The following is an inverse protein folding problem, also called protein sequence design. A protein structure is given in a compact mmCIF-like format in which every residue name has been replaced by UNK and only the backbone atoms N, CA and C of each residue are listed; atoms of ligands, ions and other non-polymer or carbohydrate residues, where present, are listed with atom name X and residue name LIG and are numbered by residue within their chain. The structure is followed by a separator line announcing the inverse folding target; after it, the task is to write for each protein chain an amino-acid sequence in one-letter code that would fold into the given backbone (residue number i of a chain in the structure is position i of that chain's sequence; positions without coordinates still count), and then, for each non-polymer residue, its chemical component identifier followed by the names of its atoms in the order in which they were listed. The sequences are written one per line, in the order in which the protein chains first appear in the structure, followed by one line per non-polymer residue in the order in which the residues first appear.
data_IF_923440184503
#
_entry.id   IF_923440184503
#
_cell.length_a   1.000
_cell.length_b   1.000
_cell.length_c   1.000
_cell.angle_alpha   90.00
_cell.angle_beta   90.00
_cell.angle_gamma   90.00
#
_symmetry.space_group_name_H-M   'P 1'
#
loop_
_entity.id
_entity.type
_entity.pdbx_description
1 polymer ?
#
# COMPACT_ATOMS: atom_id res chain seq x y z
N UNK A 1 35.35 -11.42 -1.38
CA UNK A 1 35.43 -9.42 -1.94
C UNK A 1 34.07 -9.22 -1.88
N UNK A 2 32.80 -9.82 -2.53
CA UNK A 2 31.78 -9.63 -2.99
C UNK A 2 31.07 -9.71 -1.38
N UNK A 3 31.14 -9.73 -0.28
CA UNK A 3 30.81 -10.22 1.07
C UNK A 3 31.45 -8.96 2.04
N UNK A 4 32.21 -8.16 1.62
CA UNK A 4 32.95 -7.00 2.51
C UNK A 4 31.61 -5.43 2.21
N UNK A 5 31.38 -5.36 3.75
CA UNK A 5 30.31 -4.03 3.06
C UNK A 5 31.23 -3.57 4.64
N UNK A 6 32.06 -2.05 4.00
CA UNK A 6 32.55 -1.04 4.99
C UNK A 6 33.48 -1.96 5.34
N UNK A 7 33.41 -1.99 6.69
CA UNK A 7 34.43 -2.47 7.99
C UNK A 7 34.03 -3.97 8.58
N UNK A 8 32.44 -4.46 7.77
CA UNK A 8 32.37 -6.03 7.95
C UNK A 8 32.72 -7.02 6.97
N UNK A 9 32.91 -8.46 7.22
CA UNK A 9 32.40 -9.52 6.19
C UNK A 9 31.69 -10.05 6.92
N UNK A 10 30.44 -10.44 6.05
CA UNK A 10 29.20 -11.40 6.07
C UNK A 10 29.30 -12.00 5.39
N UNK A 11 29.75 -13.84 5.46
CA UNK A 11 29.61 -14.89 4.70
C UNK A 11 28.49 -16.04 5.47
N UNK A 12 28.09 -16.81 4.87
CA UNK A 12 27.62 -18.14 5.28
C UNK A 12 27.91 -19.16 4.09
N UNK A 13 28.22 -20.41 4.80
CA UNK A 13 29.06 -21.62 4.73
C UNK A 13 27.47 -22.93 4.79
N UNK A 14 27.84 -23.75 3.53
CA UNK A 14 26.82 -24.71 3.46
C UNK A 14 27.65 -25.98 4.99
N UNK A 15 28.57 -26.05 5.29
CA UNK A 15 28.82 -27.03 6.37
C UNK A 15 29.90 -26.04 6.88
N UNK A 16 29.64 -26.93 7.97
CA UNK A 16 31.10 -26.09 9.52
C UNK A 16 32.58 -26.14 8.66
N UNK A 17 33.15 -27.57 8.29
CA UNK A 17 34.45 -27.70 8.07
C UNK A 17 34.31 -26.68 7.11
N UNK A 18 33.57 -26.38 5.68
CA UNK A 18 34.36 -25.33 5.00
C UNK A 18 33.87 -23.72 5.68
N UNK A 19 33.33 -23.31 6.89
CA UNK A 19 33.25 -22.55 7.40
C UNK A 19 34.58 -22.22 8.26
N UNK A 20 35.29 -23.26 8.87
CA UNK A 20 36.38 -23.47 9.90
C UNK A 20 37.64 -23.08 8.78
N UNK A 21 37.15 -24.11 7.80
CA UNK A 21 38.88 -23.75 6.52
C UNK A 21 38.72 -22.08 6.26
N UNK A 22 37.36 -21.36 6.15
CA UNK A 22 37.24 -20.11 5.40
C UNK A 22 37.76 -19.56 6.78
N UNK A 23 37.17 -19.52 8.14
CA UNK A 23 38.04 -18.73 9.40
C UNK A 23 39.64 -18.68 9.06
N UNK A 24 40.16 -19.49 9.22
CA UNK A 24 41.95 -19.67 9.01
C UNK A 24 42.55 -19.36 7.60
N UNK A 25 41.66 -19.28 6.62
CA UNK A 25 42.27 -18.70 5.65
C UNK A 25 42.33 -17.35 5.58
N UNK A 26 41.38 -16.82 5.83
CA UNK A 26 40.62 -15.37 6.02
C UNK A 26 41.40 -14.75 6.70
N UNK A 27 41.98 -15.19 8.07
CA UNK A 27 42.65 -14.66 9.04
C UNK A 27 43.98 -14.47 8.45
N UNK A 28 44.62 -16.18 8.33
CA UNK A 28 45.70 -15.43 7.86
C UNK A 28 46.27 -14.77 6.43
N UNK A 29 45.54 -14.76 5.24
CA UNK A 29 45.23 -13.56 4.28
C UNK A 29 45.52 -12.59 4.75
N UNK A 30 44.76 -12.33 5.25
CA UNK A 30 44.40 -10.60 6.05
C UNK A 30 45.81 -10.29 6.98
N UNK A 31 46.32 -11.59 7.51
CA UNK A 31 47.18 -10.77 8.37
C UNK A 31 48.79 -10.49 7.74
N UNK A 32 48.51 -11.54 6.57
CA UNK A 32 49.70 -11.18 5.40
C UNK A 32 49.70 -9.94 4.57
N UNK A 33 48.24 -9.54 4.47
CA UNK A 33 48.47 -8.15 4.03
C UNK A 33 48.70 -7.23 4.66
N UNK A 34 48.69 -6.75 5.83
CA UNK A 34 48.76 -6.39 7.29
C UNK A 34 47.40 -5.80 7.48
N UNK A 35 46.51 -6.57 7.70
CA UNK A 35 45.17 -6.35 7.96
C UNK A 35 45.04 -7.32 9.15
N UNK A 36 44.47 -6.49 10.30
CA UNK A 36 43.74 -7.25 11.63
C UNK A 36 42.19 -7.60 11.41
N UNK A 37 41.67 -8.66 11.54
CA UNK A 37 40.07 -9.43 11.61
C UNK A 37 40.16 -9.53 13.20
N UNK A 38 39.43 -8.18 13.77
CA UNK A 38 39.70 -7.67 15.28
C UNK A 38 38.41 -9.10 15.77
N UNK A 39 37.19 -8.94 15.01
CA UNK A 39 35.99 -9.46 16.33
C UNK A 39 35.28 -10.59 15.34
N UNK A 40 34.71 -11.81 15.56
CA UNK A 40 34.35 -12.73 15.19
C UNK A 40 33.07 -13.30 15.42
N UNK A 41 32.11 -13.32 14.51
CA UNK A 41 30.63 -13.47 15.12
C UNK A 41 30.00 -15.20 14.74
N UNK A 42 29.56 -15.81 15.16
CA UNK A 42 28.89 -17.12 14.10
C UNK A 42 27.73 -17.76 15.32
N UNK A 43 26.65 -18.07 14.54
CA UNK A 43 25.75 -19.19 15.13
C UNK A 43 26.23 -20.17 15.39
N UNK A 44 27.54 -20.60 14.66
CA UNK A 44 27.91 -22.44 14.65
C UNK A 44 29.19 -22.60 16.13
N UNK A 45 28.18 -23.38 17.04
CA UNK A 45 29.71 -23.49 17.99
C UNK A 45 30.61 -23.80 17.42
N UNK A 46 31.25 -24.57 16.76
CA UNK A 46 32.10 -24.90 16.53
C UNK A 46 33.54 -23.85 16.53
N UNK A 47 32.92 -22.73 15.26
CA UNK A 47 32.93 -21.51 15.09
C UNK A 47 33.59 -20.43 16.00
N UNK A 48 32.49 -20.45 17.47
CA UNK A 48 32.73 -19.87 18.27
C UNK A 48 33.62 -20.48 19.05
N UNK A 49 33.68 -21.56 19.30
CA UNK A 49 35.61 -22.02 19.96
C UNK A 49 36.48 -21.81 19.32
N UNK A 50 36.43 -22.12 18.19
CA UNK A 50 37.62 -21.79 17.35
C UNK A 50 37.93 -20.28 17.50
N UNK A 51 37.24 -19.36 17.38
CA UNK A 51 37.62 -17.86 18.08
C UNK A 51 37.82 -17.92 19.11
N UNK A 52 37.36 -18.55 20.19
CA UNK A 52 37.49 -18.31 21.50
C UNK A 52 39.07 -18.76 21.94
N UNK A 53 39.49 -19.91 21.64
CA UNK A 53 41.00 -20.53 21.27
C UNK A 53 41.81 -18.96 20.59
N UNK A 54 41.62 -18.22 19.80
CA UNK A 54 41.95 -16.88 19.33
C UNK A 54 41.88 -16.18 19.70
N UNK A 55 41.54 -15.77 20.85
CA UNK A 55 40.58 -14.74 21.33
C UNK A 55 40.15 -13.32 20.75
N UNK A 56 39.61 -13.95 19.55
CA UNK A 56 38.92 -13.22 18.83
C UNK A 56 37.36 -13.28 18.72
N UNK A 57 36.91 -13.80 19.21
CA UNK A 57 35.36 -14.34 19.61
C UNK A 57 34.31 -13.05 20.21
N UNK A 58 33.75 -12.33 19.71
CA UNK A 58 32.57 -11.76 19.65
C UNK A 58 31.87 -12.29 20.76
N UNK A 59 31.71 -11.50 21.80
CA UNK A 59 31.20 -12.63 23.48
C UNK A 59 29.71 -12.08 23.58
N UNK A 60 29.10 -11.18 22.36
CA UNK A 60 27.89 -10.36 22.45
C UNK A 60 27.09 -11.53 21.56
N UNK A 61 25.94 -12.38 22.50
CA UNK A 61 25.06 -13.15 21.15
C UNK A 61 24.19 -12.17 20.38
N UNK A 62 23.62 -11.20 20.74
CA UNK A 62 22.97 -10.14 19.61
C UNK A 62 24.29 -8.88 19.40
N UNK A 63 24.04 -8.84 17.67
CA UNK A 63 25.24 -8.24 17.45
C UNK A 63 25.03 -6.78 16.28
N UNK A 64 25.38 -6.43 16.13
CA UNK A 64 24.84 -5.30 15.02
C UNK A 64 25.06 -5.70 13.39
N UNK A 65 24.76 -5.66 12.80
CA UNK A 65 24.67 -6.31 11.71
C UNK A 65 23.70 -5.39 10.28
N UNK A 66 24.47 -4.87 9.70
CA UNK A 66 23.98 -4.23 8.71
C UNK A 66 23.07 -2.84 9.59
N UNK A 67 22.70 -2.51 10.56
CA UNK A 67 22.08 -1.67 11.06
C UNK A 67 20.56 -2.44 11.90
N UNK A 68 20.69 -3.60 11.59
CA UNK A 68 19.89 -4.89 11.96
C UNK A 68 20.65 -5.44 12.99
N UNK A 69 19.94 -6.15 14.54
CA UNK A 69 20.32 -6.97 14.78
C UNK A 69 20.50 -8.25 15.27
N UNK A 70 21.62 -8.79 15.01
CA UNK A 70 21.63 -10.60 14.45
C UNK A 70 21.83 -11.22 15.61
N UNK A 71 20.22 -12.58 16.50
CA UNK A 71 21.11 -13.26 17.41
C UNK A 71 21.66 -14.57 17.33
N UNK A 72 22.95 -15.15 17.19
CA UNK A 72 23.57 -15.29 16.89
C UNK A 72 23.69 -17.34 17.26
N UNK A 73 22.40 -17.00 18.17
CA UNK A 73 22.12 -18.28 19.27
C UNK A 73 20.98 -19.19 18.75
N UNK A 74 19.90 -17.91 18.22
CA UNK A 74 18.80 -18.51 17.26
C UNK A 74 18.91 -18.24 15.62
N UNK A 75 19.87 -17.90 15.00
CA UNK A 75 20.22 -17.28 13.99
C UNK A 75 19.03 -16.37 13.62
N UNK A 76 18.40 -15.42 13.93
CA UNK A 76 17.43 -14.58 13.98
C UNK A 76 17.90 -13.10 13.89
N UNK A 77 17.04 -12.50 12.80
CA UNK A 77 17.69 -11.14 12.67
C UNK A 77 16.29 -10.11 13.69
N UNK A 78 16.90 -9.43 14.05
CA UNK A 78 15.52 -8.17 14.84
C UNK A 78 16.15 -6.73 14.42
N UNK A 79 14.55 -5.82 14.73
CA UNK A 79 15.25 -4.07 14.46
C UNK A 79 15.57 -3.67 15.45
N UNK A 80 17.23 -2.54 14.94
CA UNK A 80 17.07 -1.55 16.40
C UNK A 80 15.75 -1.01 17.14
N UNK A 81 15.91 -1.87 18.43
CA UNK A 81 14.88 -0.44 19.54
C UNK A 81 15.21 1.02 18.88
N UNK A 82 14.03 1.78 18.55
CA UNK A 82 14.33 3.34 18.37
C UNK A 82 15.24 4.08 19.45
N UNK A 83 15.20 4.40 20.23
CA UNK A 83 15.19 5.17 21.09
C UNK A 83 15.35 6.89 20.74
N UNK A 84 13.90 7.11 21.43
CA UNK A 84 12.89 7.93 21.77
C UNK A 84 13.28 8.70 22.65
N UNK A 85 13.42 10.00 22.68
CA UNK A 85 13.47 10.60 23.71
C UNK A 85 11.98 11.05 24.50
N UNK A 86 11.32 11.24 25.08
CA UNK A 86 10.23 11.35 26.12
C UNK A 86 10.45 12.84 26.06
N UNK A 87 9.94 13.44 24.86
CA UNK A 87 9.42 15.08 24.79
C UNK A 87 8.00 15.04 24.92
N UNK A 88 7.66 15.74 26.04
CA UNK A 88 6.73 16.23 26.31
C UNK A 88 6.36 16.94 25.07
N UNK A 89 4.61 16.62 25.06
CA UNK A 89 3.16 16.99 24.17
C UNK A 89 4.06 17.98 23.47
N UNK A 90 3.50 19.26 24.27
CA UNK A 90 3.83 20.38 24.33
C UNK A 90 5.07 21.05 22.84
N UNK A 91 6.10 20.36 22.70
CA UNK A 91 7.31 20.30 22.13
C UNK A 91 7.92 19.80 20.56
N UNK A 92 6.55 18.66 20.47
CA UNK A 92 6.25 18.03 19.10
C UNK A 92 6.58 18.49 18.36
N UNK A 93 7.28 18.90 16.99
CA UNK A 93 7.07 19.29 15.72
C UNK A 93 7.21 18.81 14.66
N UNK A 94 6.88 19.08 13.59
CA UNK A 94 7.11 18.33 12.05
C UNK A 94 8.89 18.29 11.88
N UNK A 95 9.67 18.77 12.08
CA UNK A 95 11.23 18.80 12.23
C UNK A 95 11.63 17.43 13.11
N UNK A 96 11.15 17.77 14.43
CA UNK A 96 10.91 16.22 15.14
C UNK A 96 10.50 14.55 14.87
N UNK A 97 9.08 14.87 14.11
CA UNK A 97 8.47 13.60 13.46
C UNK A 97 9.56 13.15 12.80
N UNK A 98 10.04 14.10 12.13
CA UNK A 98 10.91 13.83 10.28
C UNK A 98 12.44 13.00 11.21
N UNK A 99 12.68 13.64 12.29
CA UNK A 99 14.03 13.20 12.88
C UNK A 99 13.77 11.91 13.10
N UNK A 100 12.75 11.81 13.73
CA UNK A 100 12.68 10.27 14.19
C UNK A 100 12.52 9.62 13.63
N UNK A 101 11.65 9.91 12.33
CA UNK A 101 11.10 8.65 10.96
C UNK A 101 12.35 8.50 11.27
N UNK A 102 13.22 8.97 10.96
CA UNK A 102 14.33 8.89 9.91
C UNK A 102 15.68 7.81 10.36
N UNK A 103 15.29 7.92 12.26
CA UNK A 103 16.23 6.95 12.61
C UNK A 103 15.24 5.33 12.59
N UNK A 104 14.35 5.25 12.16
CA UNK A 104 13.55 4.02 11.61
C UNK A 104 14.51 3.14 10.65
N UNK A 105 15.22 2.04 10.79
CA UNK A 105 15.75 1.37 9.79
C UNK A 105 15.56 0.07 9.04
N UNK A 106 14.84 -0.13 8.12
CA UNK A 106 13.86 -0.80 7.85
C UNK A 106 14.62 -1.48 6.14
N UNK A 107 15.77 -1.83 5.76
CA UNK A 107 15.96 -1.80 4.86
C UNK A 107 15.70 -2.93 3.57
N UNK A 108 14.97 -3.53 4.38
CA UNK A 108 14.27 -4.60 3.54
C UNK A 108 12.47 -4.66 3.17
N UNK A 109 12.19 -3.91 4.15
CA UNK A 109 11.24 -3.37 4.44
C UNK A 109 10.07 -4.09 4.66
N UNK A 110 10.58 -4.88 5.73
CA UNK A 110 9.90 -6.16 6.19
C UNK A 110 8.79 -5.98 7.43
N UNK A 111 8.68 -4.55 7.94
CA UNK A 111 8.08 -3.98 9.11
C UNK A 111 7.16 -2.86 7.85
N UNK A 112 7.67 -3.05 6.58
CA UNK A 112 7.15 -2.26 5.75
C UNK A 112 5.65 -1.39 6.16
N UNK A 113 4.82 -2.24 6.29
CA UNK A 113 3.25 -2.02 6.85
C UNK A 113 2.65 -1.37 8.02
N UNK A 114 4.06 -0.82 8.51
CA UNK A 114 3.85 -0.32 10.24
C UNK A 114 4.61 1.19 9.62
N UNK A 115 5.85 1.17 9.20
CA UNK A 115 6.19 2.09 9.01
C UNK A 115 5.71 2.59 8.23
N UNK A 116 5.47 2.73 6.72
CA UNK A 116 4.73 3.18 6.18
C UNK A 116 3.99 4.76 6.89
N UNK A 117 3.10 4.53 8.04
CA UNK A 117 2.28 5.02 8.98
C UNK A 117 2.63 6.17 8.62
N UNK A 118 3.97 6.14 9.74
CA UNK A 118 5.11 7.71 9.59
C UNK A 118 5.59 8.17 8.72
N UNK A 119 5.51 7.42 7.23
CA UNK A 119 6.26 8.13 6.06
C UNK A 119 4.53 9.41 5.63
N UNK A 120 3.12 8.21 5.86
CA UNK A 120 2.12 9.10 5.77
C UNK A 120 1.79 10.11 6.57
N UNK A 121 1.70 9.73 7.70
CA UNK A 121 1.86 10.97 8.63
C UNK A 121 2.45 12.44 8.92
N UNK A 122 3.87 11.93 8.09
CA UNK A 122 4.65 12.91 7.70
C UNK A 122 3.91 13.71 6.26
N UNK A 123 3.54 12.98 5.09
CA UNK A 123 2.97 13.99 4.01
C UNK A 123 1.56 15.05 4.64
N UNK A 124 0.61 14.32 5.41
CA UNK A 124 0.15 14.55 6.55
C UNK A 124 0.05 16.34 6.78
N UNK A 125 1.15 16.10 7.66
CA UNK A 125 1.81 17.17 7.78
C UNK A 125 2.37 18.66 6.97
N UNK A 126 2.73 17.75 5.82
CA UNK A 126 2.85 18.85 4.94
C UNK A 126 1.67 19.46 4.07
N UNK A 127 0.81 18.36 3.54
CA UNK A 127 -0.41 19.29 3.33
C UNK A 127 -1.07 20.13 4.25
N UNK A 128 -0.69 20.27 5.45
CA UNK A 128 -1.29 20.96 6.19
C UNK A 128 -0.98 21.99 6.32
N UNK A 129 0.32 22.36 5.64
CA UNK A 129 1.11 23.77 6.08
C UNK A 129 2.11 24.00 6.92
N UNK A 130 1.97 23.05 8.11
CA UNK A 130 2.93 23.49 9.46
C UNK A 130 3.96 23.90 9.41
N UNK A 131 4.52 24.54 10.14
CA UNK A 131 5.95 25.19 10.29
C UNK A 131 6.72 24.13 10.72
N UNK A 132 7.88 24.20 10.58
CA UNK A 132 9.35 23.26 10.94
C UNK A 132 9.10 23.01 12.47
N UNK A 133 8.76 24.42 12.92
CA UNK A 133 8.95 23.80 14.56
C UNK A 133 7.91 24.72 15.21
N UNK A 134 6.75 24.80 14.33
CA UNK A 134 5.68 24.64 15.16
C UNK A 134 4.92 23.54 15.68
N UNK A 135 4.44 24.21 17.18
CA UNK A 135 4.01 22.51 18.33
C UNK A 135 2.86 21.90 17.71
N UNK A 136 2.63 20.61 17.56
CA UNK A 136 1.06 20.08 16.36
C UNK A 136 0.28 19.85 17.90
N UNK A 137 -0.58 19.93 16.70
CA UNK A 137 -2.13 19.47 17.76
C UNK A 137 -1.83 18.70 18.69
N UNK A 138 -2.79 18.22 19.73
CA UNK A 138 -2.78 16.73 20.61
C UNK A 138 -3.13 16.20 19.59
N UNK A 139 -4.19 15.77 18.92
CA UNK A 139 -4.51 14.74 17.77
C UNK A 139 -3.20 14.16 17.01
N UNK A 140 -2.02 15.27 16.14
CA UNK A 140 -1.04 14.49 15.74
C UNK A 140 -0.13 13.99 16.36
N UNK A 141 -0.03 14.63 17.53
CA UNK A 141 0.78 14.37 18.85
C UNK A 141 0.55 12.89 19.11
N UNK A 142 -0.67 12.72 19.44
CA UNK A 142 -1.31 11.03 19.43
C UNK A 142 -1.09 10.27 18.59
N UNK A 143 -1.47 10.63 17.62
CA UNK A 143 -0.99 10.05 16.25
C UNK A 143 0.07 9.18 16.38
N UNK A 144 0.92 10.36 16.38
CA UNK A 144 2.75 10.22 16.12
C UNK A 144 2.96 9.39 17.33
N UNK A 145 2.69 9.13 18.57
CA UNK A 145 2.78 8.31 19.82
C UNK A 145 2.29 7.09 19.38
N UNK A 146 1.11 6.80 18.86
CA UNK A 146 1.05 5.54 18.26
C UNK A 146 1.58 4.91 17.71
N UNK A 147 1.94 5.61 16.04
CA UNK A 147 2.51 4.81 14.67
C UNK A 147 4.32 4.57 15.91
N UNK A 148 4.78 5.51 16.82
CA UNK A 148 5.96 5.30 17.30
C UNK A 148 6.02 3.56 18.39
N UNK A 149 4.39 3.43 18.85
CA UNK A 149 4.61 2.44 19.82
C UNK A 149 4.48 1.01 18.46
N UNK A 150 3.96 1.26 17.67
CA UNK A 150 3.56 -0.08 17.13
C UNK A 150 4.73 -0.51 16.30
N UNK A 151 5.72 0.77 16.08
CA UNK A 151 7.03 0.49 15.46
C UNK A 151 8.04 -0.16 16.53
N UNK A 152 7.96 0.22 17.84
CA UNK A 152 8.78 -0.26 19.22
C UNK A 152 8.41 -1.63 19.06
N UNK A 153 6.55 -2.11 19.34
CA UNK A 153 6.28 -3.69 19.55
C UNK A 153 6.96 -4.41 18.10
N UNK A 154 7.30 -3.83 16.93
CA UNK A 154 7.75 -4.54 15.72
C UNK A 154 9.32 -4.85 15.77
N UNK A 155 9.96 -4.14 16.86
CA UNK A 155 11.24 -4.30 17.36
C UNK A 155 11.78 -5.78 17.96
N UNK A 156 10.23 -6.29 18.44
CA UNK A 156 10.25 -7.76 19.17
C UNK A 156 10.20 -8.83 17.88
N UNK A 157 9.72 -8.71 16.96
CA UNK A 157 9.46 -9.88 15.38
C UNK A 157 11.23 -10.50 15.51
N UNK A 158 11.27 -11.47 15.38
CA UNK A 158 12.28 -12.28 15.36
C UNK A 158 11.97 -12.71 13.44
N UNK A 159 12.69 -12.53 12.66
CA UNK A 159 13.02 -13.53 11.15
C UNK A 159 14.15 -13.81 11.26
N UNK A 160 13.67 -15.47 10.87
CA UNK A 160 14.79 -16.07 10.72
C UNK A 160 15.40 -15.93 9.50
N UNK A 161 16.98 -15.92 9.90
CA UNK A 161 18.12 -15.46 8.98
C UNK A 161 17.98 -16.17 7.80
N UNK A 162 18.02 -17.43 8.04
CA UNK A 162 18.12 -18.64 6.65
C UNK A 162 16.50 -18.67 6.34
N UNK A 163 16.51 -18.31 4.92
CA UNK A 163 15.14 -18.24 4.08
C UNK A 163 14.14 -19.50 4.59
N UNK A 164 15.13 -20.67 3.92
CA UNK A 164 14.70 -22.42 4.40
C UNK A 164 15.31 -23.24 5.02
N UNK A 165 14.78 -24.32 6.01
CA UNK A 165 15.32 -25.26 6.39
C UNK A 165 15.88 -25.71 5.37
N UNK A 166 15.16 -26.13 4.56
CA UNK A 166 15.43 -27.43 3.53
C UNK A 166 15.07 -26.42 2.21
N UNK A 167 16.26 -26.11 1.83
CA UNK A 167 15.91 -25.66 0.35
C UNK A 167 15.85 -26.52 -0.97
N UNK A 168 14.61 -26.56 -1.34
CA UNK A 168 14.24 -27.16 -2.75
C UNK A 168 15.10 -26.84 -3.73
N UNK A 169 15.49 -27.19 -4.70
CA UNK A 169 16.25 -27.38 -6.84
C UNK A 169 15.29 -26.35 -6.67
N UNK A 170 13.52 -26.32 -6.89
CA UNK A 170 13.36 -25.32 -7.22
C UNK A 170 12.76 -24.06 -6.42
N UNK A 171 13.23 -23.22 -6.54
CA UNK A 171 13.14 -21.48 -5.91
C UNK A 171 12.29 -20.88 -6.87
N UNK A 172 11.13 -20.35 -6.46
CA UNK A 172 10.03 -19.75 -7.36
C UNK A 172 10.06 -18.27 -6.33
N UNK A 173 10.14 -17.30 -7.37
CA UNK A 173 9.73 -15.58 -6.74
C UNK A 173 8.36 -14.96 -6.94
N UNK A 174 8.07 -14.73 -6.22
CA UNK A 174 6.84 -14.36 -6.12
C UNK A 174 6.71 -12.89 -5.79
N UNK A 175 5.87 -11.61 -6.47
CA UNK A 175 5.95 -9.93 -6.25
C UNK A 175 4.48 -9.93 -6.24
N UNK A 176 3.95 -9.17 -4.76
CA UNK A 176 2.48 -9.16 -4.61
C UNK A 176 2.29 -7.22 -5.17
N UNK A 177 1.48 -6.65 -5.42
CA UNK A 177 1.64 -5.44 -5.81
C UNK A 177 -0.17 -4.95 -5.58
N UNK A 178 0.09 -3.95 -4.56
CA UNK A 178 -1.00 -2.68 -4.25
C UNK A 178 -1.13 -1.35 -4.44
N UNK A 179 -2.00 -0.66 -4.60
CA UNK A 179 -2.23 0.62 -3.94
C UNK A 179 -3.54 1.04 -3.61
N UNK A 180 -3.16 2.26 -2.87
CA UNK A 180 -4.63 2.72 -2.15
C UNK A 180 -4.32 4.39 -2.52
N UNK A 181 -5.13 5.42 -2.23
CA UNK A 181 -5.05 7.02 -2.21
C UNK A 181 -4.10 7.40 -1.19
N UNK A 182 -3.50 6.62 -0.36
CA UNK A 182 -2.32 6.98 0.86
C UNK A 182 -1.05 6.34 0.25
N UNK A 183 -0.93 5.51 -0.28
CA UNK A 183 0.62 4.53 -0.57
C UNK A 183 0.18 3.65 -1.55
N UNK A 184 1.42 3.17 -2.55
CA UNK A 184 1.14 1.67 -2.95
C UNK A 184 2.72 1.45 -3.01
N UNK A 185 2.91 0.38 -3.03
CA UNK A 185 4.29 -0.88 -3.41
C UNK A 185 3.71 -1.82 -3.70
N UNK A 186 5.37 -2.77 -3.04
CA UNK A 186 5.27 -4.08 -3.47
C UNK A 186 6.13 -4.74 -2.70
N UNK A 187 5.68 -6.61 -2.10
CA UNK A 187 6.04 -7.15 -1.29
C UNK A 187 6.74 -8.23 -2.21
N UNK A 188 7.68 -9.01 -2.13
CA UNK A 188 8.61 -10.47 -2.59
C UNK A 188 8.44 -11.01 -1.80
N UNK A 189 8.13 -12.69 -2.39
CA UNK A 189 8.72 -13.88 -1.62
C UNK A 189 9.03 -14.87 -2.38
N UNK A 190 9.77 -15.28 -1.79
CA UNK A 190 10.79 -16.88 -2.25
C UNK A 190 9.32 -18.05 -1.67
N UNK A 191 9.54 -19.22 -2.71
CA UNK A 191 8.91 -20.10 -2.40
C UNK A 191 9.81 -21.28 -2.23
N UNK A 192 9.96 -22.44 -1.68
CA UNK A 192 11.29 -23.73 -1.84
C UNK A 192 9.63 -24.45 -1.45
N UNK A 193 9.39 -25.50 -2.17
CA UNK A 193 8.63 -26.46 -1.73
C UNK A 193 7.03 -26.15 -1.34
N UNK A 194 6.64 -25.67 0.05
CA UNK A 194 6.10 -25.87 0.98
C UNK A 194 6.34 -24.40 1.99
N UNK A 195 7.27 -23.85 1.74
CA UNK A 195 7.76 -22.72 2.90
C UNK A 195 8.08 -22.08 1.87
N UNK A 196 7.23 -20.77 2.21
CA UNK A 196 6.96 -19.24 1.80
C UNK A 196 7.61 -18.50 2.60
N UNK A 197 8.84 -17.07 2.49
CA UNK A 197 9.41 -16.33 2.96
C UNK A 197 9.28 -14.76 2.00
N UNK A 198 8.81 -13.99 3.45
CA UNK A 198 9.47 -12.61 2.90
C UNK A 198 10.60 -12.47 3.02
N UNK A 199 10.87 -11.90 1.87
CA UNK A 199 12.51 -11.63 1.51
C UNK A 199 12.76 -9.84 1.49
N UNK A 200 11.72 -9.31 0.95
CA UNK A 200 11.90 -7.82 0.43
C UNK A 200 10.25 -7.20 0.36
N UNK A 201 10.34 -5.50 0.92
CA UNK A 201 9.03 -4.81 0.51
C UNK A 201 9.61 -3.52 0.25
N UNK A 202 8.58 -3.44 -0.86
CA UNK A 202 8.87 -1.31 -1.18
C UNK A 202 7.72 -0.46 -1.21
N UNK A 203 7.40 0.18 -0.34
CA UNK A 203 6.57 1.38 -0.54
C UNK A 203 6.51 2.63 -0.64
N UNK A 204 5.79 3.60 -1.35
CA UNK A 204 5.62 4.96 -1.86
C UNK A 204 4.66 5.67 -1.23
N UNK A 205 4.66 7.12 -0.46
CA UNK A 205 3.12 7.37 -0.35
C UNK A 205 2.86 8.00 -2.08
N UNK A 206 1.62 7.75 -2.02
CA UNK A 206 0.69 8.48 -2.65
C UNK A 206 1.40 10.49 -3.20
N UNK A 207 1.39 10.30 -4.50
CA UNK A 207 2.04 11.76 -4.92
C UNK A 207 0.57 12.97 -4.37
N UNK A 208 1.40 13.24 -3.75
CA UNK A 208 0.30 14.98 -3.35
C UNK A 208 -0.68 15.67 -4.47
N UNK A 209 -0.31 15.64 -5.46
CA UNK A 209 -1.01 15.83 -6.45
C UNK A 209 -1.66 14.77 -7.14
N UNK A 210 -2.85 14.39 -6.97
CA UNK A 210 -3.98 13.48 -6.85
C UNK A 210 -3.58 12.78 -8.24
N UNK A 211 -3.53 11.63 -8.12
CA UNK A 211 -3.72 10.67 -9.25
C UNK A 211 -5.21 9.62 -9.07
N UNK A 212 -5.43 8.68 -9.84
CA UNK A 212 -6.79 8.12 -10.21
C UNK A 212 -5.94 6.52 -9.72
N UNK A 213 -7.02 5.88 -8.90
CA UNK A 213 -6.37 4.52 -8.22
C UNK A 213 -5.69 3.82 -9.37
N UNK A 214 -6.32 3.70 -10.84
CA UNK A 214 -5.53 3.05 -11.56
C UNK A 214 -4.21 3.53 -11.47
N UNK A 215 -4.23 4.38 -11.87
CA UNK A 215 -2.53 5.40 -12.16
C UNK A 215 -1.84 4.96 -10.95
N UNK A 216 -2.01 4.53 -9.43
CA UNK A 216 -1.82 4.58 -8.67
C UNK A 216 -0.70 2.72 -8.55
N UNK A 217 -2.16 1.80 -8.74
CA UNK A 217 -2.00 0.46 -8.96
C UNK A 217 -0.78 0.48 -9.82
N UNK A 218 -0.76 0.89 -11.14
CA UNK A 218 -0.23 0.78 -12.35
C UNK A 218 1.23 1.25 -11.60
N UNK A 219 1.29 2.14 -11.16
CA UNK A 219 2.72 2.91 -10.20
C UNK A 219 3.65 1.95 -9.33
N UNK A 220 2.43 0.76 -8.04
CA UNK A 220 2.25 -0.02 -7.13
C UNK A 220 3.35 -1.33 -8.28
N UNK A 221 2.49 -1.59 -9.48
CA UNK A 221 3.18 -2.60 -10.39
C UNK A 221 4.61 -2.65 -11.01
N UNK A 222 4.77 -1.32 -11.43
CA UNK A 222 6.31 -0.52 -11.72
C UNK A 222 7.15 -1.07 -10.41
N UNK A 223 6.70 -0.53 -9.05
CA UNK A 223 7.87 -1.03 -7.92
C UNK A 223 7.84 -2.55 -7.66
N UNK A 224 6.83 -2.93 -8.52
CA UNK A 224 7.02 -4.39 -8.37
C UNK A 224 7.81 -5.35 -9.40
N UNK A 225 7.41 -4.61 -10.64
CA UNK A 225 9.03 -4.79 -12.04
C UNK A 225 10.34 -4.60 -11.43
N UNK A 226 10.26 -3.72 -11.16
CA UNK A 226 11.90 -2.94 -10.35
C UNK A 226 12.57 -3.81 -9.10
N UNK A 227 11.49 -4.14 -8.49
CA UNK A 227 12.05 -5.16 -7.29
C UNK A 227 12.54 -6.70 -8.10
N UNK A 228 11.42 -7.07 -8.68
CA UNK A 228 12.12 -8.56 -9.46
C UNK A 228 13.45 -8.31 -9.82
N UNK A 229 13.64 -6.88 -10.66
CA UNK A 229 14.90 -7.04 -11.44
C UNK A 229 15.99 -6.95 -10.48
N UNK A 230 15.64 -5.40 -9.11
CA UNK A 230 16.61 -6.06 -8.06
C UNK A 230 17.37 -7.38 -7.75
N UNK A 231 16.11 -7.95 -7.56
CA UNK A 231 16.44 -9.14 -6.72
C UNK A 231 16.70 -10.46 -7.15
N UNK A 232 16.61 -10.12 -8.92
CA UNK A 232 17.48 -11.48 -9.47
C UNK A 232 18.95 -11.10 -9.89
N UNK A 233 19.58 -9.97 -9.59
CA UNK A 233 20.92 -9.55 -9.77
C UNK A 233 21.49 -10.24 -8.27
N UNK A 234 20.43 -10.78 -7.25
CA UNK A 234 21.36 -11.12 -5.72
C UNK A 234 21.26 -12.97 -5.39
N UNK A 235 19.74 -13.04 -6.49
CA UNK A 235 19.12 -14.61 -6.38
C UNK A 235 18.91 -15.26 -7.43
N UNK A 236 19.25 -16.78 -7.58
CA UNK A 236 18.76 -17.73 -8.65
C UNK A 236 17.77 -18.37 -8.26
N UNK A 237 16.94 -17.68 -9.17
CA UNK A 237 15.16 -18.49 -8.69
C UNK A 237 15.34 -19.14 -10.07
N UNK A 238 13.85 -20.27 -10.38
CA UNK A 238 13.67 -21.07 -11.29
C UNK A 238 12.61 -20.15 -11.79
N UNK A 239 11.87 -19.67 -11.06
CA UNK A 239 11.01 -18.80 -12.11
C UNK A 239 10.24 -17.46 -11.35
N UNK A 240 9.65 -16.90 -11.83
CA UNK A 240 8.73 -15.11 -11.13
C UNK A 240 7.60 -15.10 -11.63
N UNK A 241 6.78 -14.90 -11.05
CA UNK A 241 5.24 -14.45 -10.88
C UNK A 241 5.34 -13.53 -10.38
N UNK A 242 4.40 -12.23 -11.07
CA UNK A 242 4.04 -11.08 -10.99
C UNK A 242 2.41 -10.49 -10.31
N UNK A 243 1.92 -10.63 -9.48
CA UNK A 243 0.59 -10.00 -8.64
C UNK A 243 -0.13 -9.03 -8.66
N UNK A 244 -1.27 -8.87 -9.32
CA UNK A 244 -1.84 -7.99 -8.80
C UNK A 244 -3.88 -7.93 -8.70
N UNK A 245 -4.40 -7.89 -7.98
CA UNK A 245 -5.92 -7.36 -7.81
C UNK A 245 -6.13 -6.45 -8.85
N UNK A 246 -5.32 -5.54 -9.61
CA UNK A 246 -6.02 -4.57 -10.31
C UNK A 246 -6.32 -4.97 -11.58
N UNK A 247 -7.10 -5.65 -11.98
CA UNK A 247 -7.45 -6.03 -13.30
C UNK A 247 -7.44 -4.72 -14.46
N UNK A 248 -7.56 -3.42 -13.61
CA UNK A 248 -7.10 -2.36 -15.01
C UNK A 248 -5.40 -2.38 -15.41
N UNK A 249 -4.97 -2.65 -14.31
CA UNK A 249 -3.45 -2.78 -13.87
C UNK A 249 -3.04 -3.87 -15.21
N UNK A 250 -3.81 -4.58 -14.72
CA UNK A 250 -3.57 -6.16 -15.40
C UNK A 250 -3.84 -6.46 -17.28
N UNK A 251 -5.08 -5.32 -17.40
CA UNK A 251 -5.58 -4.90 -18.76
C UNK A 251 -4.56 -4.04 -19.60
N UNK A 252 -3.98 -2.70 -18.91
CA UNK A 252 -3.20 -2.13 -19.40
C UNK A 252 -1.86 -2.87 -19.64
N UNK A 253 -1.51 -3.76 -19.02
CA UNK A 253 0.08 -4.55 -19.32
C UNK A 253 -0.36 -5.39 -20.38
N UNK A 254 -1.29 -5.73 -21.15
CA UNK A 254 -2.02 -6.63 -22.28
C UNK A 254 -2.16 -6.34 -23.32
N UNK A 255 -3.38 -4.94 -23.39
CA UNK A 255 -3.52 -4.51 -24.32
C UNK A 255 -2.99 -3.70 -25.55
N UNK A 256 -3.23 -3.47 -26.79
CA UNK A 256 -2.74 -3.25 -27.74
C UNK A 256 -3.45 -1.75 -28.37
N UNK A 257 -3.92 -1.60 -27.56
CA UNK A 257 -4.68 0.11 -27.51
C UNK A 257 -3.96 1.55 -27.20
N UNK A 258 -3.89 2.26 -27.41
CA UNK A 258 -2.72 3.49 -27.57
C UNK A 258 -3.87 3.78 -26.18
N UNK A 259 -2.49 4.09 -24.98
CA UNK A 259 -2.63 4.60 -23.88
C UNK A 259 -2.50 5.58 -23.79
N UNK A 260 -2.47 6.53 -22.66
CA UNK A 260 -2.26 7.74 -22.29
C UNK A 260 -0.76 8.29 -21.74
N UNK A 261 0.05 8.69 -22.15
CA UNK A 261 1.63 8.93 -21.78
C UNK A 261 1.76 8.59 -20.96
N UNK A 262 1.28 8.95 -19.48
CA UNK A 262 1.53 8.27 -18.21
C UNK A 262 1.89 7.14 -17.75
N UNK A 263 0.84 6.17 -18.60
CA UNK A 263 0.05 4.89 -18.66
C UNK A 263 1.46 3.93 -19.56
N UNK A 264 1.48 4.74 -20.84
CA UNK A 264 2.05 3.84 -21.58
C UNK A 264 3.38 3.87 -21.15
N UNK A 265 4.37 5.27 -20.41
CA UNK A 265 5.71 4.93 -20.69
C UNK A 265 5.87 4.12 -19.18
N UNK A 266 4.67 3.59 -18.45
CA UNK A 266 5.39 2.68 -17.38
C UNK A 266 5.04 1.47 -17.56
N UNK A 267 3.47 0.93 -18.51
CA UNK A 267 3.52 -0.16 -19.44
C UNK A 267 4.72 -0.40 -20.17
N UNK A 268 5.40 -0.11 -20.87
CA UNK A 268 6.55 -0.01 -21.48
C UNK A 268 7.85 -0.65 -20.73
N UNK A 269 8.00 0.64 -19.78
CA UNK A 269 9.30 -0.12 -18.75
C UNK A 269 8.72 -1.11 -17.50
N UNK A 270 7.47 -1.83 -16.91
CA UNK A 270 6.83 -3.11 -17.14
C UNK A 270 7.23 -4.02 -17.87
N UNK A 271 7.04 -3.79 -18.85
CA UNK A 271 6.91 -4.69 -19.76
C UNK A 271 8.19 -4.97 -20.53
N UNK A 272 9.55 -4.02 -20.37
CA UNK A 272 10.70 -4.62 -20.63
C UNK A 272 11.47 -5.60 -19.53
N UNK A 273 11.00 -5.00 -18.26
CA UNK A 273 11.15 -5.50 -17.16
C UNK A 273 10.87 -7.02 -16.98
N UNK A 274 9.62 -7.46 -17.23
CA UNK A 274 9.16 -8.31 -17.29
C UNK A 274 8.74 -9.59 -18.57
N UNK A 275 9.21 -9.34 -19.62
CA UNK A 275 9.16 -9.72 -20.88
C UNK A 275 8.91 -11.42 -20.88
N UNK A 276 10.12 -12.18 -19.66
CA UNK A 276 9.91 -13.07 -19.29
C UNK A 276 9.02 -13.83 -18.68
N UNK A 277 8.27 -12.65 -17.74
CA UNK A 277 7.40 -13.29 -16.42
C UNK A 277 5.94 -13.03 -16.76
N UNK A 278 5.65 -13.38 -15.62
CA UNK A 278 4.01 -14.04 -15.55
C UNK A 278 3.31 -12.65 -14.99
N UNK A 279 2.53 -11.51 -15.22
CA UNK A 279 1.53 -11.16 -14.44
C UNK A 279 0.19 -12.18 -13.97
N UNK A 280 -0.11 -12.11 -13.13
CA UNK A 280 -1.43 -12.66 -12.73
C UNK A 280 -2.67 -12.41 -11.52
N UNK A 281 -3.58 -12.55 -11.82
CA UNK A 281 -4.57 -11.97 -10.68
C UNK A 281 -4.71 -12.82 -9.59
N UNK A 282 -4.38 -12.04 -8.14
CA UNK A 282 -4.97 -12.26 -6.94
C UNK A 282 -5.90 -11.79 -6.40
N UNK A 283 -7.14 -12.71 -5.63
CA UNK A 283 -7.52 -11.29 -4.74
C UNK A 283 -7.68 -10.85 -3.54
N UNK A 284 -8.45 -9.48 -3.49
CA UNK A 284 -7.89 -8.09 -2.91
C UNK A 284 -8.10 -8.66 -1.70
N UNK A 285 -8.58 -9.51 -0.72
CA UNK A 285 -8.37 -10.11 0.45
C UNK A 285 -7.11 -11.20 0.93
N UNK A 286 -6.90 -11.60 -0.05
CA UNK A 286 -4.96 -12.55 -0.30
C UNK A 286 -4.32 -11.58 -0.94
N UNK A 287 -3.94 -10.29 -0.94
CA UNK A 287 -2.88 -9.54 -1.11
C UNK A 287 -2.05 -8.89 -0.47
N UNK A 288 -1.46 -9.62 -0.10
CA UNK A 288 -0.52 -8.96 0.92
C UNK A 288 -0.03 -7.45 1.10
N UNK A 289 -0.12 -7.18 -0.40
CA UNK A 289 0.46 -5.80 -0.30
C UNK A 289 -0.33 -4.78 -0.20
N UNK A 290 -2.03 -5.13 0.10
CA UNK A 290 -2.48 -4.20 0.84
C UNK A 290 -2.24 -3.39 1.97
N UNK A 291 -1.79 -4.20 2.86
CA UNK A 291 -0.93 -3.49 3.77
C UNK A 291 0.27 -2.39 3.89
N UNK A 292 0.99 -2.49 3.06
CA UNK A 292 1.60 -1.56 2.25
C UNK A 292 0.74 -0.12 2.11
N UNK A 293 0.12 -0.32 0.96
CA UNK A 293 -0.72 0.62 0.38
C UNK A 293 -1.72 1.07 1.31
N UNK A 294 -1.93 1.00 2.66
CA UNK A 294 -2.80 1.38 3.56
C UNK A 294 -1.91 1.87 4.93
N UNK A 295 -1.11 1.19 5.29
CA UNK A 295 -0.74 0.75 6.42
C UNK A 295 -1.68 0.07 7.78
N UNK A 296 -1.30 -0.04 8.70
CA UNK A 296 -1.74 -1.06 9.65
C UNK A 296 -0.82 -0.98 11.37
N UNK A 297 -1.55 -1.19 12.12
CA UNK A 297 -0.92 -1.27 13.69
C UNK A 297 -0.25 -2.49 13.88
N UNK A 298 0.35 -2.26 15.01
CA UNK A 298 1.55 -3.74 15.35
C UNK A 298 0.97 -4.60 15.87
N UNK A 299 -0.51 -4.23 16.11
CA UNK A 299 -1.18 -5.57 16.78
C UNK A 299 -1.77 -6.44 15.40
N UNK A 300 -2.20 -5.72 14.81
CA UNK A 300 -2.92 -6.33 13.21
C UNK A 300 -1.75 -7.05 12.36
N UNK A 301 -0.43 -5.89 12.46
CA UNK A 301 0.53 -6.95 11.98
C UNK A 301 1.11 -7.96 12.39
N UNK A 302 1.42 -8.31 13.46
CA UNK A 302 1.75 -9.18 14.15
C UNK A 302 1.08 -10.44 14.32
N UNK A 303 -0.35 -10.57 14.29
CA UNK A 303 -1.06 -11.41 14.04
C UNK A 303 -1.41 -12.10 12.22
N UNK A 304 -1.44 -11.74 11.75
CA UNK A 304 -1.26 -11.35 10.26
C UNK A 304 -0.26 -12.29 9.58
N UNK A 305 -0.43 -13.75 9.64
CA UNK A 305 0.32 -14.51 8.94
C UNK A 305 0.98 -14.33 7.27
N UNK A 306 -0.55 -13.53 6.48
CA UNK A 306 -0.41 -13.59 5.18
C UNK A 306 1.26 -12.87 4.85
N UNK A 307 1.00 -11.71 6.11
CA UNK A 307 2.48 -11.00 5.31
C UNK A 307 3.50 -11.46 5.62
N UNK A 308 3.99 -12.19 6.51
CA UNK A 308 4.92 -13.14 6.50
C UNK A 308 5.33 -14.63 5.90
N UNK A 309 3.99 -14.98 5.45
CA UNK A 309 4.05 -16.19 4.97
C UNK A 309 3.41 -16.40 3.17
N UNK A 310 3.16 -15.21 2.94
CA UNK A 310 1.96 -15.40 1.68
C UNK A 310 0.76 -15.67 1.83
N UNK A 311 -0.10 -15.96 0.72
CA UNK A 311 -1.00 -16.38 0.70
C UNK A 311 -1.25 -17.92 0.77
N UNK A 312 -2.24 -19.08 1.56
CA UNK A 312 -2.14 -20.30 1.35
C UNK A 312 -1.94 -20.98 0.44
N UNK A 313 -2.68 -20.11 -0.61
CA UNK A 313 -2.75 -20.63 -2.34
C UNK A 313 -1.58 -20.90 -2.79
N UNK A 314 -0.59 -20.18 -2.35
CA UNK A 314 0.85 -19.65 -3.26
C UNK A 314 1.37 -20.90 -3.46
N UNK A 315 1.76 -21.80 -2.88
CA UNK A 315 2.94 -23.06 -2.99
C UNK A 315 2.19 -23.85 -3.28
N UNK A 316 0.79 -24.10 -4.12
CA UNK A 316 0.01 -24.84 -5.09
C UNK A 316 -0.81 -24.06 -5.70
N UNK A 317 0.36 -24.60 -6.99
CA UNK A 317 0.03 -24.18 -8.73
C UNK A 317 -1.59 -24.65 -8.92
N UNK A 318 -2.24 -25.65 -8.76
CA UNK A 318 -3.55 -25.57 -8.82
C UNK A 318 -4.02 -25.11 -8.37
N UNK A 319 -4.63 -24.20 -7.34
CA UNK A 319 -5.50 -23.97 -6.11
C UNK A 319 -4.88 -21.93 -6.34
N UNK A 320 -4.09 -21.41 -7.74
CA UNK A 320 -4.08 -20.31 -8.15
C UNK A 320 -4.79 -19.40 -8.29
N UNK A 321 -5.48 -18.21 -7.72
CA UNK A 321 -6.93 -17.67 -8.55
C UNK A 321 -6.35 -17.26 -10.03
N UNK A 322 -7.55 -17.36 -10.40
CA UNK A 322 -8.08 -17.32 -11.92
C UNK A 322 -8.75 -16.35 -12.41
N UNK A 323 -8.38 -15.00 -13.30
CA UNK A 323 -8.83 -14.46 -13.39
C UNK A 323 -10.29 -14.73 -14.35
N UNK A 324 -11.00 -14.64 -13.99
CA UNK A 324 -12.66 -15.25 -14.80
C UNK A 324 -13.29 -14.88 -15.36
N UNK A 325 -12.71 -13.30 -15.82
CA UNK A 325 -13.79 -12.37 -16.64
C UNK A 325 -13.03 -11.36 -17.19
N UNK A 326 -12.61 -12.00 -18.96
CA UNK A 326 -11.73 -11.02 -19.67
C UNK A 326 -12.55 -10.17 -20.51
N UNK A 327 -13.55 -10.19 -19.98
CA UNK A 327 -14.33 -8.91 -20.96
C UNK A 327 -13.84 -7.62 -20.95
N UNK A 328 -13.81 -7.03 -22.34
CA UNK A 328 -13.69 -6.13 -23.03
C UNK A 328 -13.91 -4.64 -22.20
N UNK A 329 -14.96 -4.68 -21.52
CA UNK A 329 -15.29 -3.40 -20.90
C UNK A 329 -14.93 -2.50 -19.63
N UNK A 330 -13.27 -3.15 -19.18
CA UNK A 330 -12.79 -2.94 -18.35
C UNK A 330 -11.67 -1.02 -19.25
N UNK A 331 -11.81 -1.92 -20.42
CA UNK A 331 -10.81 -0.89 -22.03
C UNK A 331 -11.57 0.19 -22.03
N UNK A 332 -13.10 0.55 -21.87
CA UNK A 332 -13.73 1.18 -22.21
C UNK A 332 -13.36 2.82 -21.32
N UNK A 333 -13.33 2.24 -19.78
CA UNK A 333 -13.56 2.95 -18.81
C UNK A 333 -12.26 4.03 -18.43
N UNK A 334 -11.20 3.68 -19.39
CA UNK A 334 -9.76 3.80 -19.41
C UNK A 334 -9.13 4.51 -20.46
N UNK A 335 -9.99 4.76 -21.61
CA UNK A 335 -9.48 5.82 -22.97
C UNK A 335 -10.05 7.01 -22.53
N UNK A 336 -8.78 7.87 -21.25
CA UNK A 336 -8.65 9.06 -21.36
C UNK A 336 -7.99 9.36 -23.21
N UNK A 337 -9.18 9.78 -24.11
CA UNK A 337 -9.10 9.91 -25.38
C UNK A 337 -7.99 11.08 -25.73
N UNK A 338 -6.70 10.25 -26.38
CA UNK A 338 -5.42 10.94 -26.66
C UNK A 338 -5.50 11.63 -27.29
N UNK A 339 -5.23 12.82 -27.46
CA UNK A 339 -4.62 14.24 -28.23
C UNK A 339 -5.93 14.57 -29.32
N UNK A 340 -6.75 15.29 -30.21
CA UNK A 340 -6.26 16.53 -30.17
C UNK A 340 -7.09 17.56 -30.52
N UNK A 341 -7.36 18.94 -29.94
CA UNK A 341 -7.77 20.07 -30.20
C UNK A 341 -7.67 21.06 -29.01
N UNK A 342 -7.28 22.11 -29.09
CA UNK A 342 -7.62 23.71 -28.24
C UNK A 342 -8.82 23.79 -27.26
N UNK A 343 -8.50 23.88 -26.12
CA UNK A 343 -9.51 24.23 -25.11
C UNK A 343 -10.78 24.05 -25.44
N UNK A 344 -11.80 24.69 -23.63
CA UNK A 344 -11.03 24.92 -22.40
C UNK A 344 -11.25 24.00 -21.65
N UNK A 345 -10.74 24.11 -20.38
CA UNK A 345 -10.91 23.77 -19.12
C UNK A 345 -11.97 22.47 -18.95
N UNK A 346 -12.26 21.90 -18.76
CA UNK A 346 -13.38 20.35 -17.95
C UNK A 346 -12.38 20.26 -16.50
N UNK A 347 -13.32 21.28 -15.73
CA UNK A 347 -13.68 20.82 -14.59
C UNK A 347 -14.20 19.70 -14.20
N UNK A 348 -13.58 19.44 -13.38
CA UNK A 348 -13.62 17.82 -12.25
C UNK A 348 -15.07 17.94 -12.10
N UNK A 349 -15.66 17.82 -12.50
CA UNK A 349 -17.30 17.82 -12.16
C UNK A 349 -17.33 17.17 -10.41
N UNK A 350 -17.07 17.50 -9.38
CA UNK A 350 -17.46 17.22 -8.14
C UNK A 350 -19.36 17.10 -8.68
N UNK A 351 -19.38 15.62 -7.94
CA UNK A 351 -21.60 16.22 -8.11
C UNK A 351 -21.56 17.14 -7.00
N UNK A 352 -21.94 18.51 -7.42
CA UNK A 352 -22.71 19.37 -7.02
C UNK A 352 -24.05 19.35 -6.84
N UNK A 353 -24.55 18.88 -6.33
CA UNK A 353 -25.93 18.43 -6.27
C UNK A 353 -27.06 19.34 -6.55
N UNK A 354 -28.03 18.80 -6.99
CA UNK A 354 -29.23 19.63 -7.82
C UNK A 354 -29.81 21.01 -7.69
N UNK A 355 -29.59 21.47 -5.82
CA UNK A 355 -29.78 22.47 -5.17
C UNK A 355 -28.94 23.68 -5.87
N UNK A 356 -28.04 23.25 -6.67
CA UNK A 356 -26.79 23.99 -7.30
C UNK A 356 -27.66 24.81 -8.67
N UNK A 357 -28.53 24.04 -8.86
CA UNK A 357 -29.35 24.42 -10.38
C UNK A 357 -30.39 24.28 -10.34
N UNK A 358 -31.39 24.27 -8.84
CA UNK A 358 -32.71 24.35 -8.75
C UNK A 358 -32.86 24.77 -7.37
N UNK A 359 -33.21 26.29 -7.15
CA UNK A 359 -33.08 26.54 -5.61
C UNK A 359 -34.46 25.84 -5.00
N UNK A 360 -34.78 25.19 -4.08
CA UNK A 360 -35.37 24.62 -3.48
C UNK A 360 -36.34 25.52 -2.95
N UNK A 361 -36.08 26.71 -2.32
CA UNK A 361 -36.81 27.83 -1.86
C UNK A 361 -38.31 27.89 -2.57
N UNK A 362 -37.72 28.40 -3.74
CA UNK A 362 -38.50 28.56 -5.00
C UNK A 362 -39.96 27.82 -5.19
N UNK A 363 -40.16 26.65 -4.81
CA UNK A 363 -41.30 25.84 -5.09
C UNK A 363 -41.79 25.16 -3.46
N UNK A 364 -43.42 25.98 -4.22
CA UNK A 364 -44.38 25.90 -2.68
C UNK A 364 -44.81 24.12 -3.03
N UNK A 365 -44.51 23.12 -3.71
CA UNK A 365 -44.82 22.36 -3.80
C UNK A 365 -44.07 21.10 -4.15
N UNK A 366 -44.14 19.85 -3.16
CA UNK A 366 -43.23 18.88 -3.05
C UNK A 366 -43.41 18.19 -4.50
N UNK A 367 -44.88 17.73 -5.04
CA UNK A 367 -45.12 17.25 -6.36
C UNK A 367 -44.86 18.27 -7.55
N UNK A 368 -44.66 19.63 -7.28
CA UNK A 368 -44.53 20.13 -8.50
C UNK A 368 -43.20 20.08 -8.64
N UNK A 369 -41.89 20.18 -7.64
CA UNK A 369 -40.53 20.37 -7.90
C UNK A 369 -39.89 18.98 -8.15
N UNK A 370 -40.88 18.08 -8.04
CA UNK A 370 -40.61 16.43 -8.25
C UNK A 370 -40.56 16.81 -9.77
N UNK A 371 -42.32 16.73 -10.33
CA UNK A 371 -42.63 17.06 -11.94
C UNK A 371 -41.60 17.66 -12.83
N UNK A 372 -41.39 19.09 -12.31
CA UNK A 372 -40.22 19.72 -12.83
C UNK A 372 -38.78 19.16 -12.99
N UNK A 373 -38.35 18.86 -11.53
CA UNK A 373 -37.26 18.34 -12.16
C UNK A 373 -37.05 16.77 -13.19
N UNK A 374 -38.51 16.36 -12.78
CA UNK A 374 -38.39 14.75 -13.96
C UNK A 374 -38.74 15.56 -15.57
N UNK A 375 -39.12 16.57 -15.67
CA UNK A 375 -39.05 17.31 -16.89
C UNK A 375 -37.65 17.88 -17.20
N UNK A 376 -36.90 17.95 -16.44
CA UNK A 376 -35.34 18.38 -16.61
C UNK A 376 -34.60 17.54 -16.75
N UNK A 377 -34.66 16.14 -16.70
CA UNK A 377 -33.97 15.10 -16.54
C UNK A 377 -34.65 14.83 -18.18
N UNK A 378 -36.03 14.43 -18.17
CA UNK A 378 -36.29 13.73 -19.68
C UNK A 378 -36.10 15.19 -20.84
N UNK A 379 -35.70 16.15 -20.53
CA UNK A 379 -35.38 17.45 -21.54
C UNK A 379 -33.79 17.02 -21.77
N UNK A 380 -33.10 16.85 -20.72
CA UNK A 380 -31.46 16.68 -20.94
C UNK A 380 -31.45 15.18 -21.89
N UNK A 381 -32.17 13.88 -20.90
CA UNK A 381 -32.13 12.74 -22.26
C UNK A 381 -32.48 12.69 -23.42
N UNK A 382 -33.63 13.91 -23.53
CA UNK A 382 -34.13 13.95 -24.90
C UNK A 382 -33.51 14.94 -26.08
N UNK A 383 -32.33 15.53 -25.14
CA UNK A 383 -31.13 15.99 -26.08
C UNK A 383 -29.89 15.50 -26.15
N UNK A 384 -29.70 13.86 -25.53
CA UNK A 384 -28.81 13.28 -25.26
C UNK A 384 -28.86 11.91 -26.28
N UNK A 385 -30.11 11.88 -26.90
CA UNK A 385 -30.68 10.44 -27.10
C UNK A 385 -31.76 10.59 -28.31
N UNK A 386 -31.53 9.77 -29.34
CA UNK A 386 -32.81 9.64 -30.32
C UNK A 386 -33.50 9.45 -30.02
N UNK A 387 -33.72 8.63 -29.14
CA UNK A 387 -35.23 7.86 -28.54
C UNK A 387 -35.61 9.03 -27.73
N UNK A 388 -36.65 9.71 -28.00
CA UNK A 388 -37.48 10.95 -27.13
C UNK A 388 -38.43 10.20 -26.75
N UNK A 389 -38.30 10.63 -25.14
CA UNK A 389 -39.51 10.23 -24.23
C UNK A 389 -40.63 11.80 -24.73
N UNK A 390 -41.90 11.46 -24.71
CA UNK A 390 -42.84 12.13 -24.99
C UNK A 390 -43.95 11.52 -24.36
N UNK A 391 -45.05 12.30 -23.96
CA UNK A 391 -46.01 12.30 -22.93
C UNK A 391 -46.49 12.60 -21.41
N UNK A 392 -46.92 11.80 -20.84
CA UNK A 392 -47.07 12.48 -19.53
C UNK A 392 -45.60 11.74 -18.65
N UNK A 393 -45.60 12.32 -17.34
CA UNK A 393 -44.61 11.80 -16.52
C UNK A 393 -44.42 10.40 -16.33
N UNK A 394 -43.71 9.35 -16.22
CA UNK A 394 -44.23 7.76 -15.82
C UNK A 394 -43.50 8.10 -14.11
N UNK A 395 -43.93 7.29 -13.81
CA UNK A 395 -43.86 6.89 -12.47
C UNK A 395 -42.06 7.39 -12.23
N UNK A 396 -41.41 6.21 -13.15
CA UNK A 396 -39.89 6.02 -12.64
C UNK A 396 -38.91 7.55 -13.01
N UNK A 397 -39.80 8.03 -13.52
CA UNK A 397 -38.81 9.62 -14.10
C UNK A 397 -39.10 10.60 -12.87
N UNK A 398 -40.34 10.57 -12.00
CA UNK A 398 -40.51 10.95 -10.82
C UNK A 398 -40.09 10.63 -9.73
N UNK A 399 -39.62 9.09 -9.99
CA UNK A 399 -38.73 8.49 -8.65
C UNK A 399 -37.42 8.59 -8.87
N UNK A 400 -36.86 9.14 -9.89
CA UNK A 400 -35.78 9.28 -10.07
C UNK A 400 -35.29 11.01 -10.03
N UNK A 401 -36.35 12.09 -10.47
CA UNK A 401 -36.23 12.93 -9.37
C UNK A 401 -36.33 13.25 -8.17
N UNK A 402 -37.12 12.18 -7.41
CA UNK A 402 -37.03 12.30 -6.04
C UNK A 402 -36.09 11.62 -5.34
N UNK A 403 -35.32 10.59 -5.80
CA UNK A 403 -33.82 9.82 -5.23
C UNK A 403 -32.62 11.17 -5.48
N UNK A 404 -33.18 11.88 -6.51
CA UNK A 404 -31.74 13.08 -6.60
C UNK A 404 -31.90 14.05 -5.52
N UNK A 405 -33.36 14.27 -5.11
CA UNK A 405 -33.25 15.37 -3.64
C UNK A 405 -32.84 15.14 -2.98
N UNK A 406 -33.04 13.83 -2.75
CA UNK A 406 -32.54 12.53 -1.23
C UNK A 406 -31.05 12.40 -1.21
N UNK A 407 -30.43 12.11 -2.31
CA UNK A 407 -29.12 12.08 -2.09
C UNK A 407 -28.55 13.95 -1.87
N UNK A 408 -28.55 14.97 -2.72
CA UNK A 408 -28.62 16.35 -2.31
C UNK A 408 -29.00 16.39 -1.15
N UNK A 409 -29.77 16.18 -0.13
CA UNK A 409 -30.23 16.60 0.95
C UNK A 409 -29.23 16.09 1.97
N UNK A 410 -28.85 14.53 1.75
CA UNK A 410 -27.52 13.76 2.12
C UNK A 410 -26.78 14.11 2.34
N UNK A 411 -26.15 15.16 1.31
CA UNK A 411 -25.07 16.07 1.32
C UNK A 411 -24.58 16.78 1.98
N UNK A 412 -25.77 17.24 1.76
CA UNK A 412 -25.39 18.97 2.85
C UNK A 412 -26.65 18.17 4.39
N UNK A 413 -26.07 17.31 4.63
CA UNK A 413 -26.93 17.23 6.34
C UNK A 413 -25.54 17.21 7.02
N UNK A 414 -25.73 17.61 8.18
CA UNK A 414 -24.08 17.72 8.91
C UNK A 414 -24.44 16.47 9.55
N UNK A 415 -23.20 15.28 10.02
CA UNK A 415 -23.36 13.97 10.20
C UNK A 415 -23.04 14.64 11.97
N UNK A 416 -24.31 14.15 12.46
CA UNK A 416 -24.39 14.16 13.93
C UNK A 416 -24.08 12.54 14.31
N UNK A 417 -22.96 12.07 15.29
CA UNK A 417 -22.49 11.13 15.54
C UNK A 417 -23.14 10.24 16.53
N UNK A 418 -24.93 9.69 16.26
CA UNK A 418 -24.42 8.67 17.13
C UNK A 418 -25.73 7.54 16.60
N UNK A 419 -25.44 6.85 16.33
CA UNK A 419 -26.33 4.93 16.36
C UNK A 419 -25.95 3.90 15.20
N UNK A 420 -25.50 3.36 15.46
CA UNK A 420 -24.71 1.53 14.95
C UNK A 420 -26.04 0.84 14.78
N UNK A 421 -26.97 0.96 14.74
CA UNK A 421 -27.78 -0.44 14.32
C UNK A 421 -28.28 -0.67 12.57
N UNK A 422 -28.13 -1.44 11.90
CA UNK A 422 -28.24 -1.90 10.05
C UNK A 422 -29.83 -2.17 10.13
N UNK A 423 -30.45 -0.58 10.30
CA UNK A 423 -32.16 -0.95 9.95
C UNK A 423 -32.48 1.00 9.02
N UNK A 424 -31.07 1.52 8.78
CA UNK A 424 -31.20 3.36 8.66
C UNK A 424 -31.90 3.28 6.80
N UNK A 425 -31.44 2.50 5.85
CA UNK A 425 -32.20 3.24 4.72
C UNK A 425 -33.54 3.23 4.36
N UNK A 426 -34.35 2.63 5.17
CA UNK A 426 -35.71 3.09 5.10
C UNK A 426 -36.09 4.56 6.13
N UNK A 427 -35.45 4.69 7.26
CA UNK A 427 -35.21 5.86 8.26
C UNK A 427 -35.10 7.01 7.53
N UNK A 428 -33.51 6.99 7.21
CA UNK A 428 -32.84 7.94 6.74
C UNK A 428 -33.43 8.39 5.20
N UNK A 429 -34.26 7.72 4.53
CA UNK A 429 -35.16 8.35 3.30
C UNK A 429 -36.20 8.89 3.74
N UNK A 430 -36.89 8.47 4.93
CA UNK A 430 -38.31 9.20 5.75
C UNK A 430 -38.16 10.42 5.73
N UNK A 431 -36.74 10.19 6.88
CA UNK A 431 -36.20 11.31 7.39
C UNK A 431 -35.79 12.56 6.18
N UNK A 432 -35.38 12.03 5.63
CA UNK A 432 -34.60 13.22 4.10
C UNK A 432 -35.94 14.08 3.32
N UNK A 433 -36.68 12.77 2.96
CA UNK A 433 -38.35 13.43 2.78
C UNK A 433 -39.30 14.01 3.73
N UNK A 434 -39.16 13.99 4.65
CA UNK A 434 -39.85 14.92 5.81
C UNK A 434 -39.36 16.16 5.76
N UNK A 435 -37.42 15.70 6.09
CA UNK A 435 -36.73 17.97 6.03
C UNK A 435 -37.06 18.29 4.50
N UNK A 436 -36.74 17.68 3.10
CA UNK A 436 -37.30 18.36 2.17
C UNK A 436 -38.69 18.80 2.35
N UNK A 437 -39.75 17.63 2.71
CA UNK A 437 -40.83 18.65 3.10
C UNK A 437 -41.01 20.18 3.83
N UNK A 438 -40.08 19.81 4.97
CA UNK A 438 -40.12 20.82 5.89
C UNK A 438 -39.65 22.12 5.13
N UNK A 439 -38.42 21.86 4.75
CA UNK A 439 -38.10 22.81 3.53
C UNK A 439 -38.95 23.99 2.56
N UNK A 440 -40.32 22.73 2.41
CA UNK A 440 -41.08 23.40 1.69
C UNK A 440 -41.89 24.11 2.48
N UNK A 441 -42.19 23.88 4.25
CA UNK A 441 -43.12 24.37 4.78
C UNK A 441 -43.14 25.91 5.33
N UNK A 442 -42.07 26.48 5.04
CA UNK A 442 -42.19 27.88 5.75
C UNK A 442 -43.02 29.29 4.88
N UNK A 443 -44.03 28.95 4.52
CA UNK A 443 -44.50 30.06 3.93
C UNK A 443 -46.19 29.70 3.97
N UNK A 444 -46.84 29.34 5.01
CA UNK A 444 -48.31 29.52 5.22
C UNK A 444 -48.36 30.13 7.05
N UNK A 445 -47.84 31.51 6.45
CA UNK A 445 -48.79 32.80 7.31
C UNK A 445 -48.20 33.52 6.84
N UNK A 446 -48.78 34.42 6.07
CA UNK A 446 -49.74 35.25 6.01
C UNK A 446 -50.81 35.78 5.48
#
# INVERSE_FOLDING_TARGET
MNDLYVDNILSSFPTESALLKYFDTARDLFTRAGFNLRSWASNSQLLRDRANSHNVLDKDELIKVLGLRWNTCNDTLTFAKPEYTDIEDTRLTKREILRQSSKIYDPLGLIGPVTVRSKILMQTLWEKGLNWDEPLTSEITTEWKCVLQDINECSHLEINRPYFKEKSDNVELHVFTDASLKAYGACAYLVSGKETVLIMSKNRVAPLKQLTIPKLELSAALIGARLVKHLKSYLDVTSVTLWSDSQITLCWLTTEKQLPVFVSNRVKEINEITQEYQWKYCPTDSNPADMLSRGVTATKFLELDLWMKGPEWLTDKSNWPQWKNKESHILSTTIEQGQSTSEPQQKIRSYEGISKIMDIERYSSYQKLLRITAYMYRFINNCRNNDKLTGNLSVNEIQTASTSWIRDSQLHSPCDSSDNTITSTRKAKTDAKEKIKSWIQPFRKT
#
